data_IF_591521868165
#
_entry.id   IF_591521868165
#
_cell.length_a   1.000
_cell.length_b   1.000
_cell.length_c   1.000
_cell.angle_alpha   90.00
_cell.angle_beta   90.00
_cell.angle_gamma   90.00
#
_symmetry.space_group_name_H-M   'P 1'
#
loop_
_entity.id
_entity.type
_entity.pdbx_description
1 polymer ?
#
# COMPACT_ATOMS: atom_id res chain seq x y z
N UNK A 1 -16.96 9.98 -1.63
CA UNK A 1 -17.06 8.44 -1.14
C UNK A 1 -15.57 8.26 -1.49
N UNK A 2 -14.94 7.29 -0.67
CA UNK A 2 -13.80 6.72 -0.97
C UNK A 2 -14.06 5.54 -1.59
N UNK A 3 -13.16 4.97 -2.11
CA UNK A 3 -13.02 4.13 -2.97
C UNK A 3 -12.43 2.74 -2.45
N UNK A 4 -13.35 1.61 -3.02
CA UNK A 4 -13.36 0.33 -2.37
C UNK A 4 -11.81 -0.08 -2.15
N UNK A 5 -11.41 -0.16 -3.77
CA UNK A 5 -10.22 -1.15 -3.92
C UNK A 5 -9.12 0.52 -5.08
N UNK A 6 -8.18 0.36 -5.00
CA UNK A 6 -7.18 1.20 -5.95
C UNK A 6 -6.53 0.77 -7.05
N UNK A 7 -6.57 1.49 -8.01
CA UNK A 7 -5.27 0.66 -8.97
C UNK A 7 -3.88 0.84 -8.43
N UNK A 8 -3.15 0.65 -8.95
CA UNK A 8 -1.16 0.55 -8.33
C UNK A 8 -0.79 2.18 -8.10
N UNK A 9 -1.02 2.84 -9.01
CA UNK A 9 -1.18 4.38 -9.48
C UNK A 9 -1.58 5.08 -8.10
N UNK A 10 -2.95 4.30 -7.97
CA UNK A 10 -3.76 4.97 -6.93
C UNK A 10 -3.37 5.15 -5.66
N UNK A 11 -2.45 3.84 -5.54
CA UNK A 11 -2.85 3.38 -4.35
C UNK A 11 -0.81 3.80 -4.05
N UNK A 12 0.10 4.06 -4.92
CA UNK A 12 0.44 5.00 -4.60
C UNK A 12 0.53 6.55 -3.99
N UNK A 13 -0.14 7.08 -4.83
CA UNK A 13 -0.52 8.11 -4.64
C UNK A 13 -1.31 8.77 -3.12
N UNK A 14 -2.12 7.85 -2.70
CA UNK A 14 -2.72 7.59 -1.41
C UNK A 14 -2.09 7.31 -0.13
N UNK A 15 -0.71 6.39 -0.63
CA UNK A 15 -0.40 5.89 0.83
C UNK A 15 0.92 6.65 1.00
N UNK A 16 1.27 7.39 -0.32
CA UNK A 16 3.02 8.16 -0.20
C UNK A 16 4.09 6.99 -0.52
N UNK A 17 3.71 6.04 -0.66
CA UNK A 17 4.75 4.87 -0.55
C UNK A 17 5.16 4.81 -1.86
N UNK A 18 6.53 4.37 -2.52
CA UNK A 18 6.77 4.97 -3.77
C UNK A 18 6.18 2.94 -4.56
N UNK A 19 6.08 3.35 -5.88
CA UNK A 19 5.94 2.38 -6.94
C UNK A 19 6.55 0.74 -6.61
N UNK A 20 7.88 0.70 -6.20
CA UNK A 20 8.78 0.11 -5.82
C UNK A 20 8.24 -0.99 -4.73
N UNK A 21 8.05 0.16 -3.85
CA UNK A 21 7.67 -0.66 -2.63
C UNK A 21 6.71 -1.17 -2.39
N UNK A 22 5.53 -0.63 -3.41
CA UNK A 22 4.39 -1.25 -2.95
C UNK A 22 4.33 -2.94 -3.77
N UNK A 23 4.99 -2.64 -4.96
CA UNK A 23 5.13 -4.14 -5.81
C UNK A 23 6.02 -4.84 -4.67
N UNK A 24 7.05 -4.29 -4.13
CA UNK A 24 7.87 -5.46 -3.11
C UNK A 24 7.01 -6.07 -1.92
N UNK A 25 5.82 -5.46 -1.78
CA UNK A 25 5.35 -5.73 -0.74
C UNK A 25 4.16 -6.68 -0.79
N UNK A 26 3.58 -6.25 -2.40
CA UNK A 26 2.67 -7.42 -2.89
C UNK A 26 3.86 -8.87 -3.20
N UNK A 27 4.69 -8.51 -3.66
CA UNK A 27 5.86 -10.17 -3.58
C UNK A 27 5.70 -10.54 -2.39
N UNK A 28 5.84 -10.11 -1.46
CA UNK A 28 6.30 -10.98 -0.53
C UNK A 28 5.27 -11.07 0.38
N UNK A 29 4.16 -11.11 -0.01
CA UNK A 29 2.91 -10.95 0.64
C UNK A 29 2.27 -10.26 1.95
N UNK A 30 2.89 -9.29 2.10
CA UNK A 30 3.14 -8.25 3.22
C UNK A 30 1.68 -7.56 2.47
N UNK A 31 1.13 -7.44 1.59
CA UNK A 31 0.33 -6.72 0.65
C UNK A 31 -0.43 -7.68 -0.40
N UNK A 32 -1.88 -7.74 -0.07
CA UNK A 32 -2.52 -8.48 -1.04
C UNK A 32 -3.39 -7.48 -2.12
N UNK A 33 -3.08 -7.96 -2.81
CA UNK A 33 -3.94 -7.36 -3.93
C UNK A 33 -5.06 -8.57 -4.72
N UNK A 34 -5.83 -8.15 -5.15
CA UNK A 34 -6.58 -9.17 -6.27
C UNK A 34 -7.07 -8.06 -7.96
N UNK A 35 -6.57 -9.36 -8.74
CA UNK A 35 -7.23 -9.68 -9.86
C UNK A 35 -8.48 -8.90 -10.93
N UNK A 36 -8.31 -8.18 -11.72
CA UNK A 36 -9.67 -7.99 -12.00
C UNK A 36 -9.45 -7.61 -13.42
N UNK A 37 -9.61 -8.95 -14.56
CA UNK A 37 -9.10 -8.84 -16.00
C UNK A 37 -7.68 -8.56 -15.78
N UNK A 38 -6.86 -7.51 -16.49
CA UNK A 38 -5.85 -7.31 -16.70
C UNK A 38 -5.30 -5.79 -15.43
N UNK A 39 -6.37 -5.77 -14.68
CA UNK A 39 -6.09 -4.80 -13.64
C UNK A 39 -5.72 -5.55 -12.16
N UNK A 40 -4.82 -4.63 -11.72
CA UNK A 40 -4.02 -5.09 -10.38
C UNK A 40 -5.19 -4.15 -9.49
N UNK A 41 -5.86 -4.82 -8.54
CA UNK A 41 -6.58 -3.90 -7.66
C UNK A 41 -6.15 -4.00 -5.81
N UNK A 42 -6.12 -2.85 -5.40
CA UNK A 42 -5.51 -2.99 -3.72
C UNK A 42 -7.17 -2.77 -3.03
N UNK A 43 -7.32 -3.61 -2.25
CA UNK A 43 -8.49 -3.21 -1.44
C UNK A 43 -7.79 -1.85 -0.63
N UNK A 44 -8.72 -0.61 -0.27
CA UNK A 44 -8.31 0.20 0.82
C UNK A 44 -7.87 -0.61 2.14
N UNK A 45 -8.81 -1.11 2.52
CA UNK A 45 -8.61 -1.97 4.01
C UNK A 45 -7.16 -2.77 3.89
N UNK A 46 -6.63 -2.97 3.18
CA UNK A 46 -5.89 -4.06 2.84
C UNK A 46 -4.23 -2.91 2.80
N UNK A 47 -4.65 -1.74 2.21
CA UNK A 47 -3.39 -0.70 1.83
C UNK A 47 -3.61 -0.12 3.56
N UNK A 48 -4.08 0.40 4.35
CA UNK A 48 -4.57 0.75 5.50
C UNK A 48 -3.41 -0.16 6.67
N UNK A 49 -3.70 -1.25 6.32
CA UNK A 49 -3.54 -2.13 7.26
C UNK A 49 -2.17 -2.76 6.91
N UNK A 50 -1.48 -2.25 5.54
CA UNK A 50 -0.28 -2.72 5.56
C UNK A 50 0.79 -1.41 6.04
N UNK A 51 0.47 0.38 5.74
CA UNK A 51 0.46 0.94 6.41
C UNK A 51 0.37 0.77 8.09
N UNK A 52 0.16 0.53 8.44
CA UNK A 52 -0.36 0.70 10.16
C UNK A 52 0.81 -0.65 10.39
N UNK A 53 1.20 -1.37 10.23
CA UNK A 53 2.08 -2.47 10.61
C UNK A 53 3.75 -1.64 10.69
N UNK A 54 3.67 -0.69 9.50
CA UNK A 54 5.23 -0.13 9.65
C UNK A 54 5.81 0.66 10.88
N UNK A 55 6.90 0.34 11.19
CA UNK A 55 7.40 1.06 12.32
C UNK A 55 6.91 2.57 12.28
N UNK A 56 6.70 2.85 13.60
CA UNK A 56 6.14 4.91 13.78
C UNK A 56 7.34 5.60 13.68
N UNK A 57 7.58 6.80 13.03
CA UNK A 57 8.53 7.75 12.84
C UNK A 57 8.99 8.44 14.32
N UNK A 58 10.44 8.16 14.49
CA UNK A 58 10.27 8.98 15.94
C UNK A 58 11.72 9.47 15.86
N UNK A 59 11.63 10.98 15.60
CA UNK A 59 12.70 11.68 14.84
C UNK A 59 13.28 12.12 16.07
N UNK A 60 12.96 12.07 17.68
CA UNK A 60 13.60 12.67 18.24
C UNK A 60 14.78 12.00 19.06
N UNK A 61 14.67 11.03 18.24
CA UNK A 61 15.50 9.86 18.21
C UNK A 61 16.91 9.76 17.12
N UNK A 62 16.47 10.29 16.33
CA UNK A 62 17.65 10.75 15.49
C UNK A 62 18.86 11.47 15.78
N UNK A 63 19.02 11.95 17.21
CA UNK A 63 20.13 12.81 17.48
C UNK A 63 21.15 11.88 17.53
#
# INVERSE_FOLDING_TARGET
MEPIALTIPDAVRASGASRTAIYEALRRGELSARKHGKRTLIEAEALRAWLARMPAYEPARAA
#
